data_IF_874098651424
#
_entry.id   IF_874098651424
#
_cell.length_a   1.000
_cell.length_b   1.000
_cell.length_c   1.000
_cell.angle_alpha   90.00
_cell.angle_beta   90.00
_cell.angle_gamma   90.00
#
_symmetry.space_group_name_H-M   'P 1'
#
loop_
_entity.id
_entity.type
_entity.pdbx_description
1 polymer ?
#
# COMPACT_ATOMS: atom_id res chain seq x y z
N UNK A 1 -23.27 9.38 -18.18
CA UNK A 1 -22.76 10.80 -17.90
C UNK A 1 -21.68 10.97 -17.30
N UNK A 2 -20.50 11.05 -18.42
CA UNK A 2 -19.06 10.99 -18.05
C UNK A 2 -19.08 12.22 -16.85
N UNK A 3 -18.65 12.17 -15.20
CA UNK A 3 -17.91 13.20 -14.37
C UNK A 3 -16.45 13.34 -14.84
N UNK A 4 -16.06 14.53 -15.41
CA UNK A 4 -14.96 14.90 -15.11
C UNK A 4 -14.67 15.63 -14.21
N UNK A 5 -14.39 14.59 -13.20
CA UNK A 5 -13.17 15.18 -12.17
C UNK A 5 -11.82 15.34 -12.30
N UNK A 6 -11.77 16.69 -12.79
CA UNK A 6 -10.00 16.39 -12.77
C UNK A 6 -9.73 16.69 -11.22
N UNK A 7 -8.71 15.39 -11.62
CA UNK A 7 -7.90 15.10 -10.52
C UNK A 7 -6.78 16.36 -10.87
N UNK A 8 -6.83 16.99 -10.39
CA UNK A 8 -5.26 18.07 -10.14
C UNK A 8 -4.44 18.29 -9.65
N UNK A 9 -3.81 16.40 -9.72
CA UNK A 9 -2.51 16.16 -8.55
C UNK A 9 -1.79 15.15 -9.41
N UNK A 10 -2.04 13.75 -9.38
CA UNK A 10 -1.30 13.02 -9.54
C UNK A 10 -2.38 11.75 -9.92
N UNK A 11 -2.19 11.48 -11.33
CA UNK A 11 -3.15 9.83 -12.06
C UNK A 11 -2.03 8.46 -11.96
N UNK A 12 -2.12 7.37 -11.83
CA UNK A 12 -1.84 6.03 -12.38
C UNK A 12 -2.15 5.59 -13.99
N UNK A 13 -1.29 5.14 -14.90
CA UNK A 13 -1.97 4.97 -15.81
C UNK A 13 -0.92 3.60 -16.10
N UNK A 14 -1.50 2.64 -16.49
CA UNK A 14 -1.32 1.37 -16.93
C UNK A 14 -1.32 0.87 -18.22
N UNK A 15 -0.74 0.81 -19.28
CA UNK A 15 -1.41 0.64 -20.38
C UNK A 15 -0.08 -0.88 -21.16
N UNK A 16 -1.48 -1.02 -21.29
CA UNK A 16 -0.91 -3.20 -22.17
C UNK A 16 -0.32 -4.03 -21.14
N UNK A 17 -0.49 -3.73 -20.10
CA UNK A 17 0.44 -4.90 -18.95
C UNK A 17 -0.06 -5.62 -19.28
N UNK A 18 1.00 -7.07 -19.60
CA UNK A 18 0.76 -8.29 -19.93
C UNK A 18 2.08 -9.07 -19.29
N UNK A 19 1.27 -10.20 -18.54
CA UNK A 19 2.56 -10.85 -17.57
C UNK A 19 2.28 -12.39 -17.74
N UNK A 20 3.50 -13.33 -17.97
CA UNK A 20 3.76 -14.97 -18.64
C UNK A 20 4.25 -15.19 -17.45
N UNK A 21 3.76 -16.54 -17.09
CA UNK A 21 4.47 -17.35 -16.16
C UNK A 21 5.36 -18.98 -17.31
N UNK A 22 6.60 -18.73 -17.92
CA UNK A 22 6.84 -19.70 -18.59
C UNK A 22 6.05 -19.72 -20.04
N UNK A 23 5.15 -20.80 -20.43
CA UNK A 23 4.28 -20.42 -21.06
C UNK A 23 2.48 -20.33 -20.81
N UNK A 24 2.31 -19.83 -19.98
CA UNK A 24 1.47 -19.61 -19.48
C UNK A 24 0.89 -17.95 -19.36
N UNK A 25 0.14 -17.59 -20.17
CA UNK A 25 -0.39 -16.06 -19.89
C UNK A 25 -1.42 -15.80 -19.00
N UNK A 26 -1.32 -15.38 -17.67
CA UNK A 26 -2.00 -14.83 -16.77
C UNK A 26 -2.64 -13.47 -16.89
N UNK A 27 -2.16 -12.23 -17.29
CA UNK A 27 -2.31 -11.12 -18.24
C UNK A 27 -2.43 -10.70 -19.55
N UNK A 28 -3.25 -10.11 -20.05
CA UNK A 28 -3.26 -9.39 -21.52
C UNK A 28 -3.49 -8.30 -21.59
N UNK A 29 -3.16 -7.33 -22.07
CA UNK A 29 -3.76 -5.95 -23.16
C UNK A 29 -4.07 -4.95 -21.71
N UNK A 30 -3.71 -5.37 -20.17
CA UNK A 30 -4.53 -4.62 -19.32
C UNK A 30 -4.46 -3.53 -19.40
N UNK A 31 -4.76 -2.49 -19.46
CA UNK A 31 -5.22 -1.19 -19.56
C UNK A 31 -6.34 -0.62 -18.54
N UNK A 32 -5.33 0.43 -17.22
CA UNK A 32 -6.28 0.70 -16.31
C UNK A 32 -5.73 2.59 -15.97
N UNK A 33 -6.71 3.32 -15.90
CA UNK A 33 -6.63 4.58 -15.64
C UNK A 33 -7.22 4.91 -14.24
N UNK A 34 -6.02 5.25 -13.30
CA UNK A 34 -6.75 5.42 -11.51
C UNK A 34 -6.38 7.05 -11.43
N UNK A 35 -7.55 7.80 -10.94
CA UNK A 35 -6.93 8.90 -10.82
C UNK A 35 -7.25 9.39 -9.13
N UNK A 36 -5.96 10.45 -9.04
CA UNK A 36 -6.24 10.93 -7.39
C UNK A 36 -7.13 11.14 -6.61
N UNK A 37 -7.58 10.24 -5.70
CA UNK A 37 -8.73 10.47 -4.61
C UNK A 37 -9.74 8.96 -5.10
N UNK A 38 -9.45 8.51 -6.32
CA UNK A 38 -10.54 7.35 -6.55
C UNK A 38 -9.93 5.96 -5.53
N UNK A 39 -11.27 5.13 -5.90
CA UNK A 39 -11.16 4.40 -5.26
C UNK A 39 -11.79 3.29 -6.29
N UNK A 40 -10.84 2.43 -6.98
CA UNK A 40 -10.66 1.81 -7.69
C UNK A 40 -10.82 0.27 -7.49
N UNK A 41 -11.63 -0.77 -7.41
CA UNK A 41 -11.83 -1.99 -7.62
C UNK A 41 -11.61 -3.12 -8.22
N UNK A 42 -10.79 -4.09 -8.14
CA UNK A 42 -10.41 -5.05 -8.89
C UNK A 42 -11.09 -6.39 -8.70
N UNK A 43 -12.07 -6.53 -9.16
CA UNK A 43 -13.20 -7.95 -9.28
C UNK A 43 -12.71 -8.91 -10.17
N UNK A 44 -13.11 -10.11 -9.71
CA UNK A 44 -13.00 -11.47 -10.62
C UNK A 44 -12.71 -12.78 -9.23
N UNK A 45 -12.74 -14.00 -10.48
CA UNK A 45 -12.92 -15.15 -9.92
C UNK A 45 -11.17 -15.39 -9.73
N UNK A 46 -11.17 -16.45 -8.20
CA UNK A 46 -10.29 -16.76 -8.06
C UNK A 46 -9.26 -17.83 -8.99
N UNK A 47 -7.81 -17.06 -9.09
CA UNK A 47 -7.14 -17.08 -10.59
C UNK A 47 -7.13 -15.98 -11.52
N UNK A 48 -7.85 -15.29 -11.71
CA UNK A 48 -8.36 -14.42 -12.32
C UNK A 48 -6.80 -13.35 -12.90
N UNK A 49 -5.95 -13.45 -12.09
CA UNK A 49 -4.96 -12.50 -12.01
C UNK A 49 -4.55 -11.26 -11.41
N UNK A 50 -5.93 -10.91 -10.28
CA UNK A 50 -6.12 -9.75 -9.64
C UNK A 50 -4.70 -9.79 -8.96
N UNK A 51 -4.34 -10.78 -7.68
CA UNK A 51 -3.14 -10.07 -7.57
C UNK A 51 -1.81 -10.10 -8.61
N UNK A 52 -1.63 -11.03 -9.50
CA UNK A 52 -0.27 -11.22 -10.61
C UNK A 52 -0.32 -9.17 -11.19
N UNK A 53 -1.36 -8.22 -10.97
CA UNK A 53 -1.63 -7.29 -11.42
C UNK A 53 -1.59 -6.41 -10.49
N UNK A 54 -1.50 -6.67 -9.08
CA UNK A 54 -1.23 -5.63 -7.95
C UNK A 54 0.53 -6.15 -8.16
N UNK A 55 0.98 -7.09 -8.04
CA UNK A 55 2.53 -7.51 -7.95
C UNK A 55 2.95 -6.81 -9.12
N UNK A 56 2.86 -6.70 -10.64
CA UNK A 56 3.42 -5.96 -11.61
C UNK A 56 3.08 -4.96 -11.72
N UNK A 57 2.36 -3.95 -10.09
CA UNK A 57 2.21 -2.31 -9.90
C UNK A 57 3.38 -2.26 -9.16
N UNK A 58 3.69 -3.21 -8.15
CA UNK A 58 4.77 -3.05 -7.23
C UNK A 58 6.14 -3.25 -7.60
N UNK A 59 6.25 -3.89 -9.63
CA UNK A 59 7.46 -4.25 -9.93
C UNK A 59 8.04 -5.59 -9.34
N UNK A 60 6.86 -6.02 -8.41
CA UNK A 60 7.80 -7.90 -7.96
C UNK A 60 7.46 -8.78 -8.77
N UNK A 61 6.84 -8.37 -10.40
CA UNK A 61 6.99 -9.48 -11.52
C UNK A 61 7.30 -8.71 -12.81
N UNK A 62 7.92 -9.60 -13.37
CA UNK A 62 8.33 -8.85 -15.28
C UNK A 62 7.11 -8.61 -15.77
N UNK A 63 6.66 -7.71 -16.16
CA UNK A 63 5.69 -7.80 -17.44
C UNK A 63 5.94 -6.64 -18.65
N UNK A 64 5.42 -6.93 -19.11
CA UNK A 64 5.64 -5.91 -20.71
C UNK A 64 4.48 -4.64 -20.12
N UNK A 65 4.52 -3.62 -21.65
CA UNK A 65 3.77 -2.81 -21.39
C UNK A 65 4.30 -1.39 -20.46
N UNK A 66 3.58 -0.59 -19.75
CA UNK A 66 4.36 0.59 -19.04
C UNK A 66 3.21 1.35 -18.22
N UNK A 67 3.84 1.19 -16.97
CA UNK A 67 3.35 1.59 -15.66
C UNK A 67 3.71 3.16 -15.58
N UNK A 68 2.88 3.90 -15.63
CA UNK A 68 3.48 5.15 -15.36
C UNK A 68 2.54 6.21 -14.11
N UNK A 69 3.29 6.83 -13.80
CA UNK A 69 3.00 7.86 -12.56
C UNK A 69 2.53 9.17 -12.95
N UNK A 70 1.87 9.79 -13.51
CA UNK A 70 1.91 11.55 -13.96
C UNK A 70 1.39 12.48 -13.05
N UNK A 71 2.14 13.42 -12.49
CA UNK A 71 1.74 14.44 -12.08
C UNK A 71 1.16 15.38 -13.27
N UNK A 72 -0.08 15.78 -12.98
CA UNK A 72 -1.02 16.23 -14.00
C UNK A 72 -0.53 18.29 -14.47
N UNK A 73 0.11 18.45 -13.40
CA UNK A 73 0.88 20.12 -13.41
C UNK A 73 1.92 20.09 -14.05
N UNK A 74 2.68 18.91 -14.14
CA UNK A 74 4.50 19.19 -14.83
C UNK A 74 4.43 18.08 -15.97
N UNK A 75 2.90 17.19 -16.29
CA UNK A 75 3.74 15.86 -16.71
C UNK A 75 4.74 15.50 -16.75
N UNK A 76 5.45 15.50 -15.07
CA UNK A 76 6.15 14.49 -14.98
C UNK A 76 6.21 13.41 -14.05
N UNK A 77 6.86 12.05 -14.69
CA UNK A 77 6.69 10.75 -14.14
C UNK A 77 7.65 11.07 -12.84
N UNK A 78 6.63 11.23 -11.88
CA UNK A 78 7.51 11.43 -10.28
C UNK A 78 7.61 9.65 -9.59
N UNK A 79 8.33 9.54 -9.16
CA UNK A 79 8.86 8.49 -8.44
C UNK A 79 7.63 8.27 -7.35
N UNK A 80 6.24 8.15 -7.32
CA UNK A 80 5.46 8.00 -5.70
C UNK A 80 5.63 6.98 -5.04
N UNK A 81 5.79 7.18 -4.06
CA UNK A 81 5.93 5.77 -3.07
C UNK A 81 4.24 5.00 -2.92
N UNK A 82 3.94 4.11 -3.11
CA UNK A 82 2.76 2.75 -2.99
C UNK A 82 3.14 2.23 -1.89
N UNK A 83 2.15 2.85 -0.76
CA UNK A 83 1.42 1.70 0.31
C UNK A 83 0.88 0.76 0.16
N UNK A 84 1.04 -0.47 -0.16
CA UNK A 84 0.78 -1.76 -0.12
C UNK A 84 0.24 -2.64 1.19
N UNK A 85 -0.62 -3.39 1.14
CA UNK A 85 -1.20 -3.81 2.40
C UNK A 85 -1.75 -5.24 1.89
N UNK A 86 -0.54 -6.24 2.55
CA UNK A 86 -1.16 -7.68 2.11
C UNK A 86 -2.39 -8.17 2.22
N UNK A 87 -2.75 -9.56 1.76
CA UNK A 87 -3.79 -9.99 1.97
C UNK A 87 -3.40 -10.76 3.40
N UNK A 88 -2.15 -11.55 2.96
CA UNK A 88 -2.04 -12.27 4.55
C UNK A 88 -0.65 -11.90 5.08
N UNK A 89 -0.59 -11.82 6.45
CA UNK A 89 1.04 -11.38 6.85
C UNK A 89 0.81 -12.61 8.01
N UNK A 90 2.14 -13.59 8.16
CA UNK A 90 2.35 -14.56 9.18
C UNK A 90 3.17 -13.79 10.37
N UNK A 91 2.30 -13.71 10.95
CA UNK A 91 3.02 -13.30 12.29
C UNK A 91 2.88 -13.98 13.32
N UNK A 92 3.95 -14.55 13.88
CA UNK A 92 4.19 -15.08 15.19
C UNK A 92 3.67 -14.80 15.92
N UNK A 93 3.54 -16.04 16.91
CA UNK A 93 2.54 -15.24 17.98
C UNK A 93 3.71 -15.30 19.29
N UNK A 94 3.68 -13.85 19.74
CA UNK A 94 4.71 -13.99 20.93
C UNK A 94 5.75 -13.02 20.39
N UNK A 95 5.89 -12.65 19.33
CA UNK A 95 6.55 -11.37 18.82
C UNK A 95 7.22 -10.59 19.50
N UNK A 96 7.66 -9.94 20.07
CA UNK A 96 8.10 -8.69 21.05
C UNK A 96 8.13 -7.73 20.45
N UNK A 97 7.55 -7.41 19.32
CA UNK A 97 7.47 -6.31 18.38
C UNK A 97 6.15 -5.59 18.60
N UNK A 98 6.36 -4.69 19.27
CA UNK A 98 4.49 -3.36 19.11
C UNK A 98 4.41 -3.05 18.16
N UNK A 99 2.95 -2.23 18.06
CA UNK A 99 2.86 -1.65 16.70
C UNK A 99 3.35 -0.35 16.81
N UNK A 100 3.79 0.60 17.81
CA UNK A 100 5.00 1.61 17.73
C UNK A 100 5.86 0.91 17.14
N UNK A 101 6.95 -0.07 17.32
CA UNK A 101 8.14 -0.89 17.09
C UNK A 101 7.81 -0.93 15.46
N UNK A 102 6.50 -1.44 15.13
CA UNK A 102 6.77 -1.87 13.49
C UNK A 102 6.40 -0.29 12.55
N UNK A 103 5.20 0.20 13.32
CA UNK A 103 5.31 1.64 12.75
C UNK A 103 6.47 2.68 12.35
N UNK A 104 6.88 2.93 13.18
CA UNK A 104 8.38 3.50 13.86
C UNK A 104 9.26 3.09 12.86
N UNK A 105 9.90 1.87 12.86
CA UNK A 105 10.43 1.35 11.52
C UNK A 105 10.45 1.63 10.30
N UNK A 106 8.89 1.75 9.96
CA UNK A 106 8.80 2.66 8.44
C UNK A 106 9.01 3.32 8.25
N UNK A 107 8.72 4.52 9.69
CA UNK A 107 9.21 6.03 9.09
C UNK A 107 10.33 6.73 9.67
N UNK A 108 11.09 6.02 10.20
CA UNK A 108 12.31 6.64 10.48
C UNK A 108 13.88 5.75 10.49
N UNK A 109 14.57 6.27 9.88
CA UNK A 109 15.56 5.50 9.91
C UNK A 109 16.69 4.85 11.00
N UNK A 110 15.87 5.65 12.17
CA UNK A 110 16.87 5.40 13.59
C UNK A 110 16.96 3.94 14.05
N UNK A 111 17.09 3.74 14.87
CA UNK A 111 16.90 2.23 15.65
C UNK A 111 15.85 2.64 16.65
N UNK A 112 15.05 1.98 16.58
CA UNK A 112 13.29 2.24 17.37
C UNK A 112 13.99 1.92 18.74
N UNK A 113 14.52 1.13 18.92
CA UNK A 113 15.04 0.25 20.38
C UNK A 113 15.67 1.23 21.45
N UNK A 114 16.41 2.37 20.83
CA UNK A 114 16.97 2.93 21.68
C UNK A 114 16.42 4.00 22.74
N UNK A 115 15.48 4.85 22.21
CA UNK A 115 14.41 5.44 22.91
C UNK A 115 13.01 5.75 22.41
N UNK A 116 11.95 5.30 22.97
CA UNK A 116 11.19 6.19 22.35
C UNK A 116 10.77 7.40 22.47
N UNK A 117 10.61 8.18 20.76
CA UNK A 117 10.92 9.50 21.01
C UNK A 117 8.61 9.96 20.88
N UNK A 118 8.92 10.96 21.74
CA UNK A 118 7.69 11.38 22.29
C UNK A 118 6.60 12.23 20.89
N UNK A 119 7.55 12.59 20.14
CA UNK A 119 6.91 13.64 19.28
C UNK A 119 6.62 12.24 17.86
N UNK A 120 7.46 11.17 17.86
CA UNK A 120 6.75 9.90 16.65
C UNK A 120 5.55 9.48 17.07
N UNK A 121 6.04 9.04 18.78
CA UNK A 121 4.59 8.36 19.20
C UNK A 121 3.53 9.01 19.12
N UNK A 122 3.28 10.68 19.39
CA UNK A 122 2.14 11.05 18.96
C UNK A 122 1.64 11.05 17.64
N UNK A 123 2.60 11.42 16.50
CA UNK A 123 2.48 11.35 14.99
C UNK A 123 1.81 10.10 14.86
N UNK A 124 2.30 8.72 15.17
CA UNK A 124 2.01 7.45 15.16
C UNK A 124 0.50 7.61 15.61
N UNK A 125 0.39 7.97 16.95
CA UNK A 125 -1.44 7.65 17.30
C UNK A 125 -2.03 8.45 16.86
N UNK A 126 -1.29 9.66 16.29
CA UNK A 126 -2.75 10.46 15.07
C UNK A 126 -3.06 9.86 14.50
N UNK A 127 -2.31 9.22 13.90
CA UNK A 127 -2.38 8.51 11.84
C UNK A 127 -3.27 7.12 12.46
N UNK A 128 -2.73 6.49 13.46
CA UNK A 128 -3.38 5.07 13.77
C UNK A 128 -4.98 5.81 14.66
N UNK A 129 -5.45 6.55 15.11
CA UNK A 129 -6.17 7.34 15.15
C UNK A 129 -7.81 7.30 13.84
N UNK A 130 -7.23 7.84 13.03
CA UNK A 130 -7.95 7.74 11.41
C UNK A 130 -8.43 6.03 11.06
N UNK A 131 -7.92 5.65 11.37
CA UNK A 131 -8.48 3.85 11.20
C UNK A 131 -9.17 3.23 12.92
N UNK A 132 -9.37 3.77 13.74
CA UNK A 132 -9.68 3.73 15.08
C UNK A 132 -8.62 2.66 15.94
N UNK A 133 -7.18 2.94 15.91
CA UNK A 133 -6.31 2.11 15.98
C UNK A 133 -5.61 2.30 17.19
N UNK A 134 -5.88 3.87 17.62
CA UNK A 134 -4.85 4.19 18.36
C UNK A 134 -4.38 4.00 19.38
N UNK A 135 -5.60 2.81 20.70
CA UNK A 135 -5.20 2.30 21.79
C UNK A 135 -4.04 1.16 21.38
N UNK A 136 -4.08 0.48 19.92
CA UNK A 136 -3.07 -0.61 20.01
C UNK A 136 -1.62 -0.29 20.00
N UNK A 137 -1.34 1.24 19.82
CA UNK A 137 0.04 1.67 19.85
C UNK A 137 1.17 1.14 20.37
N UNK A 138 0.87 0.49 21.82
CA UNK A 138 1.45 -0.13 22.84
C UNK A 138 1.33 -2.08 22.86
N UNK A 139 0.10 -2.23 21.80
CA UNK A 139 0.32 -3.67 22.35
C UNK A 139 1.14 -4.27 20.82
N UNK A 140 1.28 -5.91 21.47
CA UNK A 140 2.21 -6.80 20.92
C UNK A 140 1.98 -6.79 18.71
N UNK A 141 2.08 -7.09 18.26
CA UNK A 141 1.36 -7.42 16.56
C UNK A 141 0.82 -8.83 16.80
N UNK A 142 1.35 -9.95 17.83
CA UNK A 142 1.53 -11.00 18.16
C UNK A 142 -0.30 -11.16 18.48
N UNK A 143 -0.30 -10.30 18.75
CA UNK A 143 -1.54 -10.48 19.83
C UNK A 143 -3.11 -9.69 19.31
N UNK A 144 -2.05 -9.13 18.37
CA UNK A 144 -3.25 -8.33 17.31
C UNK A 144 -4.34 -9.46 16.31
N UNK A 145 -6.10 -9.01 16.54
CA UNK A 145 -6.99 -9.88 16.08
C UNK A 145 -6.35 -9.63 14.28
N UNK A 146 -7.05 -10.70 13.09
CA UNK A 146 -6.70 -10.09 12.02
C UNK A 146 -7.36 -8.55 11.61
N UNK A 147 -8.77 -8.14 12.18
CA UNK A 147 -9.29 -6.95 12.08
C UNK A 147 -8.14 -5.77 12.61
N UNK A 148 -7.46 -5.66 13.63
CA UNK A 148 -6.78 -5.13 14.43
C UNK A 148 -5.54 -4.62 13.53
N UNK A 149 -4.97 -5.78 12.96
CA UNK A 149 -4.07 -6.06 12.38
C UNK A 149 -3.91 -5.48 10.86
N UNK A 150 -5.32 -5.71 10.28
CA UNK A 150 -5.70 -4.63 9.06
C UNK A 150 -5.75 -3.18 9.15
N UNK A 151 -5.87 -2.87 10.63
CA UNK A 151 -6.16 -1.33 10.02
C UNK A 151 -4.74 -0.40 10.71
N UNK A 152 -4.00 -1.18 11.63
CA UNK A 152 -2.44 -1.16 11.63
C UNK A 152 -1.57 -0.94 10.40
N UNK A 153 -2.13 -1.71 9.44
CA UNK A 153 -1.30 -2.06 8.42
C UNK A 153 -1.35 -1.09 7.30
N UNK A 154 -3.12 -0.27 7.24
CA UNK A 154 -3.67 0.59 6.79
C UNK A 154 -2.83 1.99 7.31
N UNK A 155 -3.25 2.01 8.48
CA UNK A 155 -3.18 3.28 8.89
C UNK A 155 -1.34 3.68 8.31
N UNK A 156 -0.29 2.57 8.21
CA UNK A 156 0.89 2.47 8.03
C UNK A 156 0.99 2.90 6.62
N UNK A 157 0.57 2.06 5.30
CA UNK A 157 0.50 2.55 4.35
C UNK A 157 0.09 4.00 3.87
N UNK A 158 -1.20 4.19 4.22
CA UNK A 158 -1.24 5.57 4.02
C UNK A 158 -0.92 6.73 4.71
N UNK A 159 0.42 6.95 5.60
CA UNK A 159 0.81 7.95 6.34
C UNK A 159 1.67 8.46 5.43
N UNK A 160 1.32 9.59 5.10
CA UNK A 160 2.35 10.88 3.89
C UNK A 160 3.68 10.70 4.64
N UNK A 161 4.49 10.28 3.65
CA UNK A 161 6.19 10.67 3.95
C UNK A 161 7.09 11.21 2.94
#
# INVERSE_FOLDING_TARGET
MSGKGACGLHCTKINNISVKFGKEQVLKDVNIHVHCGELTVIIGRNGAGKSTLLKAILGEVEHTGNISFVDMKDNIAKRIKIGYVPQTINIEKHMPTTVYDLFASCICHIPVFLKKDKKIYSEIKEQLKIFGAEKLIDKSIGDLSGGELQRVLLAIATKPT
#
